data_IF_223853462947
#
_entry.id   IF_223853462947
#
_cell.length_a   1.000
_cell.length_b   1.000
_cell.length_c   1.000
_cell.angle_alpha   90.00
_cell.angle_beta   90.00
_cell.angle_gamma   90.00
#
_symmetry.space_group_name_H-M   'P 1'
#
loop_
_entity.id
_entity.type
_entity.pdbx_description
1 polymer ?
#
# COMPACT_ATOMS: atom_id res chain seq x y z
N UNK A 1 7.65 -10.18 -25.53
CA UNK A 1 6.94 -10.19 -24.88
C UNK A 1 5.94 -8.90 -23.49
N UNK A 2 5.01 -9.25 -23.40
CA UNK A 2 4.70 -8.58 -21.96
C UNK A 2 5.91 -8.02 -21.27
N UNK A 3 6.59 -6.74 -21.07
CA UNK A 3 7.50 -5.96 -19.79
C UNK A 3 7.83 -6.95 -18.24
N UNK A 4 6.10 -7.09 -18.18
CA UNK A 4 5.68 -7.33 -16.72
C UNK A 4 4.93 -8.92 -16.87
N UNK A 5 4.99 -9.50 -17.05
CA UNK A 5 4.16 -11.11 -17.36
C UNK A 5 2.58 -10.81 -17.58
N UNK A 6 1.90 -11.78 -18.10
CA UNK A 6 0.65 -11.67 -17.72
C UNK A 6 -0.02 -11.30 -17.23
N UNK A 7 -1.43 -10.80 -17.43
CA UNK A 7 -2.63 -10.26 -16.11
C UNK A 7 -2.50 -11.08 -15.04
N UNK A 8 -2.52 -10.73 -13.54
CA UNK A 8 -2.04 -11.73 -12.50
C UNK A 8 -3.69 -11.95 -11.88
N UNK A 9 -4.10 -12.75 -10.74
CA UNK A 9 -5.19 -13.29 -10.23
C UNK A 9 -5.00 -12.46 -8.30
N UNK A 10 -4.77 -11.50 -8.81
CA UNK A 10 -4.85 -10.65 -7.59
C UNK A 10 -5.51 -11.10 -6.04
N UNK A 11 -6.19 -11.61 -6.00
CA UNK A 11 -6.25 -12.12 -4.71
C UNK A 11 -5.90 -13.39 -3.92
N UNK A 12 -5.32 -14.46 -5.16
CA UNK A 12 -4.36 -15.61 -5.25
C UNK A 12 -3.08 -15.01 -4.91
N UNK A 13 -2.27 -13.72 -5.43
CA UNK A 13 -1.06 -12.63 -5.08
C UNK A 13 -1.31 -12.86 -4.26
N UNK A 14 -1.95 -12.04 -3.17
CA UNK A 14 -2.26 -11.47 -1.75
C UNK A 14 -1.93 -12.32 -1.07
N UNK A 15 -3.12 -13.96 -1.12
CA UNK A 15 -2.40 -15.28 -0.47
C UNK A 15 -1.10 -15.44 -0.35
N UNK A 16 -0.92 -15.71 -1.99
CA UNK A 16 0.45 -16.82 -1.48
C UNK A 16 1.90 -15.38 -0.80
N UNK A 17 1.34 -14.29 -0.87
CA UNK A 17 2.65 -13.33 -0.46
C UNK A 17 2.12 -12.89 1.36
N UNK A 18 1.22 -13.30 1.93
CA UNK A 18 0.68 -13.33 2.80
C UNK A 18 1.33 -12.93 4.30
N UNK A 19 2.33 -14.11 3.85
CA UNK A 19 3.46 -14.26 5.08
C UNK A 19 4.47 -12.42 5.19
N UNK A 20 4.44 -11.92 3.85
CA UNK A 20 5.45 -10.81 3.87
C UNK A 20 4.39 -9.63 4.46
N UNK A 21 3.22 -9.71 4.07
CA UNK A 21 2.13 -8.67 4.45
C UNK A 21 2.13 -8.20 5.69
N UNK A 22 2.90 -9.05 7.24
CA UNK A 22 2.81 -8.63 8.62
C UNK A 22 4.09 -8.73 8.89
N UNK A 23 4.63 -8.38 10.10
CA UNK A 23 5.65 -8.26 10.77
C UNK A 23 7.12 -9.06 10.57
N UNK A 24 7.98 -8.67 10.30
CA UNK A 24 8.67 -7.48 10.09
C UNK A 24 8.72 -7.03 8.86
N UNK A 25 7.72 -7.29 7.46
CA UNK A 25 8.41 -6.90 5.97
C UNK A 25 6.96 -6.06 5.81
N UNK A 26 5.83 -6.04 6.47
CA UNK A 26 4.71 -5.36 6.51
C UNK A 26 4.10 -4.80 4.48
N UNK A 27 4.81 -4.87 4.02
CA UNK A 27 4.75 -4.45 2.26
C UNK A 27 4.95 -5.56 1.47
N UNK A 28 4.76 -5.03 -0.17
CA UNK A 28 5.23 -6.19 -0.92
C UNK A 28 4.96 -5.58 -2.51
N UNK A 29 6.05 -5.52 -3.48
CA UNK A 29 5.55 -4.23 -4.72
C UNK A 29 5.47 -5.24 -5.52
N UNK A 30 4.37 -5.16 -6.55
CA UNK A 30 4.17 -5.99 -7.43
C UNK A 30 5.32 -6.83 -8.58
N UNK A 31 5.46 -5.49 -9.04
CA UNK A 31 6.35 -5.26 -10.36
C UNK A 31 7.35 -4.11 -10.18
N UNK A 32 8.41 -4.82 -10.44
CA UNK A 32 10.24 -4.45 -10.26
C UNK A 32 10.23 -3.76 -11.63
N UNK A 33 11.05 -2.41 -11.78
CA UNK A 33 11.31 -1.44 -12.80
C UNK A 33 10.44 -1.27 -13.66
N UNK A 34 9.18 -0.54 -13.07
CA UNK A 34 7.72 0.07 -13.66
C UNK A 34 7.98 1.34 -13.25
N UNK A 35 7.46 2.47 -13.79
CA UNK A 35 7.08 3.37 -14.11
C UNK A 35 6.22 3.53 -12.63
N UNK A 36 5.42 2.76 -12.92
CA UNK A 36 4.31 3.22 -11.65
C UNK A 36 4.27 1.93 -10.06
N UNK A 37 4.75 2.33 -9.50
CA UNK A 37 4.89 1.95 -8.39
C UNK A 37 3.72 1.15 -7.25
N UNK A 38 3.58 -0.18 -7.56
CA UNK A 38 2.33 -0.64 -7.09
C UNK A 38 2.69 -1.69 -5.95
N UNK A 39 2.17 -1.25 -4.83
CA UNK A 39 2.49 -1.93 -3.69
C UNK A 39 1.24 -2.52 -2.60
N UNK A 40 1.70 -3.63 -2.00
CA UNK A 40 0.23 -4.05 -1.74
C UNK A 40 0.83 -3.98 -0.06
N UNK A 41 0.24 -3.22 0.86
CA UNK A 41 0.55 -3.04 2.42
C UNK A 41 -0.40 -3.67 2.99
N UNK A 42 0.17 -4.37 3.83
CA UNK A 42 -0.44 -4.88 5.20
C UNK A 42 0.05 -4.45 6.53
N UNK A 43 -0.99 -5.67 7.52
CA UNK A 43 -0.29 -5.11 9.30
C UNK A 43 -0.29 -6.32 9.83
N UNK A 44 -0.50 -6.14 11.38
CA UNK A 44 -0.86 -4.42 12.00
C UNK A 44 1.10 -3.29 11.52
N UNK A 45 0.52 -2.55 11.54
CA UNK A 45 1.99 -1.46 11.78
C UNK A 45 1.02 -0.37 11.87
N UNK A 46 2.24 0.45 12.96
CA UNK A 46 1.61 1.94 13.63
C UNK A 46 2.94 2.82 13.25
N UNK A 47 3.07 3.64 12.61
CA UNK A 47 4.01 4.59 12.80
C UNK A 47 4.45 6.26 12.92
N UNK A 48 5.19 7.19 12.99
CA UNK A 48 4.54 8.26 13.72
C UNK A 48 5.38 9.61 12.78
N UNK A 49 6.34 9.05 11.85
CA UNK A 49 6.41 9.90 10.61
C UNK A 49 5.35 9.99 9.81
N UNK A 50 5.50 11.05 8.80
CA UNK A 50 4.45 11.80 8.10
C UNK A 50 5.27 11.38 6.18
N UNK A 51 4.91 11.19 5.60
CA UNK A 51 5.34 11.26 4.14
C UNK A 51 4.57 12.38 3.32
N UNK A 52 5.61 13.19 2.91
CA UNK A 52 5.72 14.17 1.82
C UNK A 52 5.68 13.90 0.73
N UNK A 53 5.16 13.57 -0.23
CA UNK A 53 5.50 12.79 -1.55
C UNK A 53 4.85 13.94 -2.60
N UNK A 54 5.91 14.43 -3.73
CA UNK A 54 5.81 15.73 -4.73
C UNK A 54 4.81 15.25 -5.29
N UNK A 55 4.03 14.14 -5.36
CA UNK A 55 3.35 13.61 -6.46
C UNK A 55 1.83 12.40 -6.07
N UNK A 56 1.03 12.53 -6.73
CA UNK A 56 -0.39 12.05 -5.96
C UNK A 56 0.18 10.51 -5.47
N UNK A 57 -0.63 10.31 -4.53
CA UNK A 57 -1.30 8.14 -4.00
C UNK A 57 -2.20 8.10 -4.08
N UNK A 58 -2.35 7.00 -5.17
CA UNK A 58 -3.66 6.57 -5.15
C UNK A 58 -3.69 5.03 -3.60
N UNK A 59 -4.88 5.08 -2.91
CA UNK A 59 -5.17 3.84 -2.08
C UNK A 59 -6.28 3.42 -2.60
N UNK A 60 -6.61 1.75 -2.23
CA UNK A 60 -8.03 1.38 -2.06
C UNK A 60 -7.39 0.08 -1.44
N UNK A 61 -8.49 0.13 -0.17
CA UNK A 61 -8.62 -1.03 0.55
C UNK A 61 -9.06 -2.10 0.53
N UNK A 62 -8.59 -3.02 0.23
CA UNK A 62 -9.20 -4.60 -0.86
C UNK A 62 -9.38 -5.13 0.71
N UNK A 63 -9.00 -5.46 1.92
CA UNK A 63 -9.30 -5.70 2.99
C UNK A 63 -8.86 -5.05 4.07
N UNK A 64 -9.63 -5.51 5.40
CA UNK A 64 -9.60 -4.75 6.50
C UNK A 64 -9.92 -3.35 6.53
N UNK A 65 -9.61 -2.66 7.76
CA UNK A 65 -9.58 -0.97 7.44
C UNK A 65 -8.12 -0.02 8.27
N UNK A 66 -7.99 0.49 7.70
CA UNK A 66 -6.64 1.91 8.22
C UNK A 66 -7.12 3.02 8.17
N UNK A 67 -6.38 3.85 8.33
CA UNK A 67 -6.34 5.22 8.72
C UNK A 67 -4.92 6.08 8.25
N UNK A 68 -5.39 7.08 7.63
CA UNK A 68 -4.10 7.99 7.20
C UNK A 68 -4.56 9.30 8.15
N UNK A 69 -3.31 9.57 9.48
CA UNK A 69 -2.91 11.17 9.50
C UNK A 69 -2.66 11.58 8.72
N UNK A 70 -3.10 12.93 8.52
CA UNK A 70 -2.62 14.21 8.11
C UNK A 70 -2.80 15.17 8.30
N UNK A 71 -2.23 15.71 7.96
CA UNK A 71 -2.15 17.82 7.83
C UNK A 71 -2.52 18.72 6.64
N UNK A 72 -4.29 19.34 7.38
CA UNK A 72 -4.54 19.83 6.00
C UNK A 72 -4.55 21.12 7.14
N UNK A 73 -4.67 22.29 5.91
CA UNK A 73 -4.59 23.59 6.99
C UNK A 73 -3.78 23.84 8.16
N UNK A 74 -3.38 23.48 8.27
CA UNK A 74 -1.96 23.33 9.65
C UNK A 74 -2.93 22.87 10.73
N UNK A 75 -3.88 21.69 10.34
CA UNK A 75 -4.34 21.26 11.69
C UNK A 75 -4.43 19.39 11.54
N UNK A 76 -4.13 18.93 12.28
CA UNK A 76 -3.95 17.47 12.26
C UNK A 76 -5.57 16.62 12.01
N UNK A 77 -5.71 15.99 10.90
CA UNK A 77 -7.10 15.66 10.33
C UNK A 77 -6.63 14.16 10.14
N UNK A 78 -7.99 13.27 10.46
CA UNK A 78 -7.58 11.56 9.85
C UNK A 78 -8.83 11.23 8.88
N UNK A 79 -8.37 10.13 8.22
CA UNK A 79 -9.17 9.81 6.83
C UNK A 79 -9.18 8.32 7.00
N UNK A 80 -10.44 7.50 7.30
CA UNK A 80 -10.44 6.42 7.72
C UNK A 80 -10.36 5.60 5.85
N UNK A 81 -9.79 4.94 5.70
CA UNK A 81 -9.52 3.99 4.36
C UNK A 81 -10.60 2.79 4.57
N UNK A 82 -11.55 2.53 3.86
CA UNK A 82 -12.43 1.51 4.13
C UNK A 82 -12.60 0.79 2.55
#
# INVERSE_FOLDING_TARGET
MPAYGPPLNFQRWIQDHAHLLQPPVGNQQIWQDADFIVTVVGGPNLRTDYHDDPLEEFFYQVRGNAWLSLWIDGKPERVDLK
#
